data_IF_307370088552
#
_entry.id   IF_307370088552
#
_cell.length_a   1.000
_cell.length_b   1.000
_cell.length_c   1.000
_cell.angle_alpha   90.00
_cell.angle_beta   90.00
_cell.angle_gamma   90.00
#
_symmetry.space_group_name_H-M   'P 1'
#
loop_
_entity.id
_entity.type
_entity.pdbx_description
1 polymer ?
#
# COMPACT_ATOMS: atom_id res chain seq x y z
N UNK A 1 -22.07 63.30 28.00
CA UNK A 1 -21.00 62.84 26.97
C UNK A 1 -19.81 62.52 26.75
N UNK A 2 -19.40 62.27 27.92
CA UNK A 2 -18.19 61.85 27.68
C UNK A 2 -18.34 59.69 27.93
N UNK A 3 -19.25 59.24 28.37
CA UNK A 3 -19.69 57.72 28.60
C UNK A 3 -19.81 57.07 27.44
N UNK A 4 -20.65 58.10 26.25
CA UNK A 4 -21.13 57.29 25.47
C UNK A 4 -19.96 57.54 24.38
N UNK A 5 -18.87 58.33 24.45
CA UNK A 5 -17.66 58.02 23.54
C UNK A 5 -16.82 56.96 24.32
N UNK A 6 -16.80 56.68 25.51
CA UNK A 6 -16.14 55.56 26.47
C UNK A 6 -16.47 54.23 25.38
N UNK A 7 -17.67 54.04 25.73
CA UNK A 7 -19.02 53.01 25.23
C UNK A 7 -18.11 52.78 23.67
N UNK A 8 -18.32 53.52 22.36
CA UNK A 8 -17.36 53.93 21.44
C UNK A 8 -16.22 52.89 21.30
N UNK A 9 -15.43 53.76 22.02
CA UNK A 9 -14.18 53.00 22.29
C UNK A 9 -13.75 52.33 22.14
N UNK A 10 -14.72 51.20 23.36
CA UNK A 10 -14.18 49.94 23.70
C UNK A 10 -14.84 49.16 22.32
N UNK A 11 -15.87 49.58 22.16
CA UNK A 11 -16.56 48.46 20.99
C UNK A 11 -15.70 48.52 19.74
N UNK A 12 -14.74 49.71 19.81
CA UNK A 12 -13.68 49.51 18.59
C UNK A 12 -12.62 48.78 18.87
N UNK A 13 -12.16 48.70 19.88
CA UNK A 13 -10.63 47.87 20.69
C UNK A 13 -11.43 46.55 20.52
N UNK A 14 -12.35 45.99 20.61
CA UNK A 14 -13.22 45.18 20.76
C UNK A 14 -13.23 44.27 19.62
N UNK A 15 -13.33 44.72 18.78
CA UNK A 15 -13.66 44.39 17.05
C UNK A 15 -12.05 44.84 16.40
N UNK A 16 -11.25 45.48 17.15
CA UNK A 16 -10.23 45.33 16.22
C UNK A 16 -9.37 43.79 17.00
N UNK A 17 -9.48 43.84 18.03
CA UNK A 17 -9.11 42.55 18.56
C UNK A 17 -9.33 41.13 18.10
N UNK A 18 -11.13 41.12 17.96
CA UNK A 18 -11.68 40.31 17.09
C UNK A 18 -11.31 39.78 15.83
N UNK A 19 -10.72 40.69 14.95
CA UNK A 19 -10.18 40.89 13.88
C UNK A 19 -8.80 40.51 14.03
N UNK A 20 -8.25 40.57 14.82
CA UNK A 20 -6.41 40.36 14.87
C UNK A 20 -6.74 38.39 14.91
N UNK A 21 -7.94 37.89 16.47
CA UNK A 21 -8.00 36.70 16.85
C UNK A 21 -8.27 35.40 15.31
N UNK A 22 -9.15 36.05 14.39
CA UNK A 22 -9.70 35.56 13.20
C UNK A 22 -8.27 35.43 12.62
N UNK A 23 -7.55 36.60 12.16
CA UNK A 23 -6.47 36.06 10.67
C UNK A 23 -5.26 35.48 11.44
N UNK A 24 -5.21 35.18 12.82
CA UNK A 24 -4.13 34.22 13.65
C UNK A 24 -4.63 32.54 13.74
N UNK A 25 -6.04 32.42 13.80
CA UNK A 25 -6.70 31.29 13.32
C UNK A 25 -6.56 30.44 11.88
N UNK A 26 -7.43 31.02 11.00
CA UNK A 26 -7.27 31.10 9.54
C UNK A 26 -5.42 30.93 8.73
N UNK A 27 -4.41 31.33 9.42
CA UNK A 27 -3.30 30.92 9.08
C UNK A 27 -2.92 29.81 9.50
N UNK A 28 -3.04 28.65 9.44
CA UNK A 28 -2.75 27.65 8.80
C UNK A 28 -2.49 27.89 7.29
N UNK A 29 -1.84 28.31 6.63
CA UNK A 29 -1.21 28.06 5.52
C UNK A 29 -0.47 26.79 5.69
N UNK A 30 -0.99 25.66 4.77
CA UNK A 30 -0.44 24.47 4.91
C UNK A 30 1.28 24.74 3.99
N UNK A 31 2.47 25.28 4.82
CA UNK A 31 3.51 25.02 3.94
C UNK A 31 3.77 24.28 2.82
N UNK A 32 3.96 24.74 1.53
CA UNK A 32 4.01 23.99 0.63
C UNK A 32 5.56 23.37 1.58
N UNK A 33 5.98 22.24 1.56
CA UNK A 33 6.95 21.39 1.91
C UNK A 33 8.14 21.68 0.79
N UNK A 34 8.99 22.36 0.42
CA UNK A 34 9.65 22.20 -0.81
C UNK A 34 9.53 20.65 -1.27
N UNK A 35 8.90 20.57 -2.32
CA UNK A 35 9.30 19.12 -2.59
C UNK A 35 11.28 19.20 -3.11
N UNK A 36 11.73 18.51 -2.41
CA UNK A 36 12.79 18.13 -2.23
C UNK A 36 13.25 17.26 -3.49
N UNK A 37 13.78 18.04 -4.39
CA UNK A 37 14.11 17.25 -5.69
C UNK A 37 14.28 15.86 -5.17
N UNK A 38 13.41 15.05 -5.83
CA UNK A 38 13.54 13.46 -5.47
C UNK A 38 14.99 13.13 -5.14
N UNK A 39 15.71 13.12 -4.12
CA UNK A 39 16.60 12.41 -3.63
C UNK A 39 16.88 10.99 -4.02
N UNK A 40 18.07 11.13 -4.73
CA UNK A 40 18.62 9.78 -5.08
C UNK A 40 18.89 8.87 -3.80
N UNK A 41 17.37 8.67 -2.99
CA UNK A 41 16.88 7.45 -2.68
C UNK A 41 17.17 6.29 -2.65
N UNK A 42 18.75 6.44 -2.42
CA UNK A 42 19.71 5.37 -2.47
C UNK A 42 18.77 4.20 -1.15
N UNK A 43 18.78 3.16 -1.32
CA UNK A 43 17.77 2.25 -1.00
C UNK A 43 18.13 2.06 0.79
N UNK A 44 19.58 2.23 0.63
CA UNK A 44 19.74 2.41 2.48
C UNK A 44 18.96 3.70 3.42
N UNK A 45 18.49 4.77 2.60
CA UNK A 45 18.12 6.20 3.84
C UNK A 45 16.93 6.03 4.01
N UNK A 46 16.15 5.45 4.40
CA UNK A 46 14.89 5.59 5.08
C UNK A 46 14.95 5.91 6.23
N UNK A 47 14.17 7.63 6.63
CA UNK A 47 13.73 7.67 7.86
C UNK A 47 12.24 7.92 8.31
N UNK A 48 12.55 7.49 9.51
CA UNK A 48 11.36 7.48 10.29
C UNK A 48 11.03 9.02 11.32
N UNK A 49 9.77 9.38 11.31
CA UNK A 49 9.97 10.88 11.97
C UNK A 49 8.67 10.46 12.84
N UNK A 50 8.80 10.45 14.48
CA UNK A 50 8.27 10.72 15.19
C UNK A 50 7.44 12.05 16.19
N UNK A 51 6.29 12.65 16.26
CA UNK A 51 5.58 13.69 16.14
C UNK A 51 4.74 13.40 16.98
N UNK A 52 4.31 14.07 18.65
CA UNK A 52 4.17 14.00 19.94
C UNK A 52 3.58 12.15 20.13
N UNK A 53 4.77 11.44 19.85
CA UNK A 53 4.61 10.10 20.20
C UNK A 53 4.13 9.12 19.27
N UNK A 54 3.86 9.82 18.26
CA UNK A 54 3.35 8.72 17.33
C UNK A 54 4.31 8.75 15.59
N UNK A 55 4.94 7.68 15.58
CA UNK A 55 5.52 7.60 14.34
C UNK A 55 5.04 7.34 13.44
N UNK A 56 5.46 8.19 12.31
CA UNK A 56 5.19 8.36 11.32
C UNK A 56 5.72 7.52 10.08
N UNK A 57 5.47 6.34 9.39
CA UNK A 57 6.36 5.73 8.95
C UNK A 57 6.44 6.51 7.70
N UNK A 58 7.99 6.32 6.79
CA UNK A 58 7.24 6.97 5.65
C UNK A 58 7.19 6.36 4.51
N UNK A 59 6.19 6.84 3.97
CA UNK A 59 5.56 5.68 2.23
C UNK A 59 6.53 5.62 1.09
N UNK A 60 7.08 6.98 1.45
CA UNK A 60 8.26 6.72 0.17
C UNK A 60 9.18 5.37 0.38
N UNK A 61 9.76 5.70 1.16
CA UNK A 61 10.53 4.01 1.55
C UNK A 61 9.95 2.92 1.72
N UNK A 62 8.47 2.82 2.07
CA UNK A 62 7.81 1.50 2.33
C UNK A 62 7.16 0.94 1.06
N UNK A 63 7.52 2.17 -0.16
CA UNK A 63 6.97 1.86 -1.50
C UNK A 63 8.21 0.87 -2.17
N UNK A 64 9.37 1.69 -1.98
CA UNK A 64 10.31 1.28 -1.99
C UNK A 64 10.92 -0.17 -1.91
N UNK A 65 10.75 -0.18 -0.31
CA UNK A 65 10.52 -1.70 0.22
C UNK A 65 9.81 -3.12 -0.53
N UNK A 66 8.93 -2.34 -1.12
CA UNK A 66 8.05 -3.75 -1.35
C UNK A 66 7.71 -3.70 -2.98
N UNK A 67 8.95 -2.89 -3.58
CA UNK A 67 8.90 -3.01 -4.97
C UNK A 67 9.66 -4.44 -5.01
N UNK A 68 8.88 -5.32 -6.37
CA UNK A 68 9.41 -6.82 -6.51
C UNK A 68 10.61 -6.41 -6.76
N UNK A 69 11.88 -6.92 -6.53
CA UNK A 69 13.55 -6.95 -7.18
C UNK A 69 13.10 -7.08 -8.26
N UNK A 70 14.14 -6.22 -9.25
CA UNK A 70 14.45 -6.25 -10.80
C UNK A 70 14.60 -7.53 -11.17
N UNK A 71 13.97 -7.81 -11.99
CA UNK A 71 14.03 -9.31 -12.73
C UNK A 71 14.68 -8.80 -13.81
N UNK A 72 16.20 -9.51 -13.95
CA UNK A 72 17.12 -9.21 -15.25
C UNK A 72 16.36 -9.19 -16.49
N UNK A 73 16.16 -7.77 -16.68
CA UNK A 73 15.72 -7.18 -18.12
C UNK A 73 16.52 -8.22 -19.06
N UNK A 74 16.57 -9.26 -20.72
CA UNK A 74 17.05 -9.87 -21.24
C UNK A 74 18.22 -8.58 -22.25
N UNK A 75 19.19 -8.65 -22.17
CA UNK A 75 19.97 -7.68 -22.95
C UNK A 75 19.60 -7.66 -24.58
N UNK A 76 19.17 -6.38 -24.53
CA UNK A 76 18.99 -6.23 -26.26
C UNK A 76 19.66 -6.70 -26.83
N UNK A 77 18.95 -7.87 -27.89
CA UNK A 77 19.67 -9.35 -28.87
C UNK A 77 19.48 -10.38 -28.54
N UNK A 78 19.31 -11.06 -26.71
CA UNK A 78 18.96 -11.95 -26.32
C UNK A 78 17.28 -11.60 -26.00
N UNK A 79 16.62 -11.10 -26.65
CA UNK A 79 15.18 -12.18 -26.68
C UNK A 79 14.70 -13.49 -26.45
N UNK A 80 14.78 -13.91 -25.63
CA UNK A 80 13.50 -15.19 -25.57
C UNK A 80 12.99 -15.23 -25.63
N UNK A 81 12.26 -15.08 -26.78
CA UNK A 81 10.49 -14.69 -26.97
C UNK A 81 9.82 -15.85 -25.99
N UNK A 82 8.91 -14.87 -24.85
CA UNK A 82 8.32 -15.43 -23.93
C UNK A 82 8.70 -15.94 -22.84
N UNK A 83 9.65 -14.78 -22.24
CA UNK A 83 9.60 -14.31 -20.92
C UNK A 83 8.96 -13.43 -20.04
N UNK A 84 7.99 -14.55 -19.13
CA UNK A 84 7.24 -13.42 -18.37
C UNK A 84 7.34 -12.38 -17.91
N UNK A 85 6.68 -11.11 -17.35
CA UNK A 85 6.88 -10.19 -16.75
C UNK A 85 7.24 -10.33 -15.59
N UNK A 86 7.75 -9.65 -14.99
CA UNK A 86 8.49 -10.14 -13.22
C UNK A 86 7.53 -10.51 -12.82
N UNK A 87 7.16 -11.47 -12.23
CA UNK A 87 6.65 -12.55 -11.96
C UNK A 87 6.10 -12.47 -10.01
N UNK A 88 5.01 -11.46 -10.08
CA UNK A 88 4.60 -11.37 -8.71
C UNK A 88 4.60 -13.19 -8.16
N UNK A 89 5.13 -12.58 -6.71
CA UNK A 89 5.43 -13.74 -5.80
C UNK A 89 3.97 -15.09 -6.16
N UNK A 90 2.84 -14.07 -5.97
CA UNK A 90 1.43 -14.51 -6.10
C UNK A 90 1.54 -15.35 -7.74
N UNK A 91 1.58 -15.02 -8.77
CA UNK A 91 1.39 -15.09 -9.65
C UNK A 91 2.49 -16.62 -9.90
N UNK A 92 3.43 -16.86 -9.18
CA UNK A 92 4.02 -18.47 -8.90
C UNK A 92 3.06 -19.92 -8.21
N UNK A 93 2.40 -19.22 -7.57
CA UNK A 93 1.47 -20.32 -6.75
C UNK A 93 0.15 -20.63 -7.90
N UNK A 94 -0.46 -19.30 -8.84
CA UNK A 94 -1.32 -19.95 -9.54
C UNK A 94 -0.77 -20.81 -10.85
N UNK A 95 0.69 -20.36 -11.20
CA UNK A 95 1.40 -21.62 -12.15
C UNK A 95 1.20 -22.88 -11.69
N UNK A 96 1.42 -23.47 -9.86
CA UNK A 96 1.92 -24.31 -9.74
C UNK A 96 0.48 -25.37 -9.81
N UNK A 97 0.91 -27.16 -10.30
CA UNK A 97 -0.28 -27.63 -10.39
C UNK A 97 -0.89 -28.06 -9.41
N UNK A 98 -1.98 -28.51 -9.31
CA UNK A 98 -2.75 -28.68 -7.63
C UNK A 98 -2.13 -29.97 -6.86
N UNK A 99 -1.66 -31.13 -7.60
CA UNK A 99 -0.92 -31.81 -6.93
C UNK A 99 -0.05 -30.96 -5.50
N UNK A 100 0.84 -29.87 -5.72
CA UNK A 100 1.87 -29.45 -5.15
C UNK A 100 1.16 -28.34 -4.13
N UNK A 101 -0.37 -28.04 -4.18
CA UNK A 101 -0.95 -27.01 -3.66
C UNK A 101 -1.82 -27.87 -2.41
N UNK A 102 -1.59 -29.02 -2.68
CA UNK A 102 -2.94 -29.66 -1.91
C UNK A 102 -4.64 -29.32 -2.28
N UNK A 103 -4.23 -29.29 -3.49
CA UNK A 103 -6.11 -28.62 -3.95
C UNK A 103 -6.75 -29.99 -4.75
N UNK A 104 -7.50 -29.56 -5.20
CA UNK A 104 -8.37 -30.69 -5.74
C UNK A 104 -7.78 -31.01 -7.24
N UNK A 105 -7.31 -32.80 -7.22
CA UNK A 105 -6.34 -32.90 -8.61
C UNK A 105 -7.55 -34.03 -9.14
N UNK A 106 -8.19 -33.45 -10.01
CA UNK A 106 -9.10 -34.55 -11.07
C UNK A 106 -8.42 -35.62 -11.45
N UNK A 107 -6.99 -35.70 -11.83
CA UNK A 107 -6.24 -37.13 -12.28
C UNK A 107 -5.97 -38.04 -10.79
N UNK A 108 -5.87 -37.30 -9.35
CA UNK A 108 -5.44 -38.10 -8.35
C UNK A 108 -6.77 -38.84 -8.15
N UNK A 109 -7.99 -38.25 -8.43
CA UNK A 109 -9.47 -38.10 -7.76
C UNK A 109 -10.12 -39.70 -8.44
N UNK A 110 -9.62 -39.16 -9.77
CA UNK A 110 -10.01 -40.46 -11.31
C UNK A 110 -9.41 -41.79 -10.50
N UNK A 111 -7.64 -41.90 -10.06
CA UNK A 111 -7.02 -42.82 -10.16
C UNK A 111 -7.50 -43.55 -8.26
N UNK A 112 -8.27 -42.58 -7.36
CA UNK A 112 -8.31 -43.47 -6.24
C UNK A 112 -9.84 -44.08 -6.32
N UNK A 113 -10.89 -43.34 -7.38
CA UNK A 113 -11.92 -43.42 -7.56
C UNK A 113 -12.47 -44.49 -8.13
N UNK A 114 -11.45 -44.89 -9.44
CA UNK A 114 -11.49 -45.86 -10.51
C UNK A 114 -12.55 -45.69 -11.50
N UNK A 115 -13.40 -46.61 -11.97
CA UNK A 115 -14.66 -46.54 -12.64
C UNK A 115 -15.98 -45.49 -11.66
N UNK A 116 -15.32 -45.81 -10.49
CA UNK A 116 -16.80 -45.04 -9.61
C UNK A 116 -16.72 -43.14 -9.43
N UNK A 117 -15.70 -42.95 -10.62
CA UNK A 117 -15.56 -41.69 -10.80
C UNK A 117 -17.09 -40.70 -11.06
N UNK A 118 -17.26 -40.05 -10.35
CA UNK A 118 -18.39 -39.05 -10.58
C UNK A 118 -20.00 -39.75 -10.72
N UNK A 119 -19.93 -41.64 -10.38
CA UNK A 119 -20.47 -42.27 -10.01
C UNK A 119 -21.02 -42.68 -8.71
N UNK A 120 -20.15 -42.54 -7.77
CA UNK A 120 -20.50 -43.18 -6.51
C UNK A 120 -19.25 -42.11 -5.46
N UNK A 121 -19.22 -42.22 -4.04
CA UNK A 121 -18.35 -41.23 -3.15
C UNK A 121 -17.55 -42.65 -2.51
N UNK A 122 -17.51 -44.12 -2.60
CA UNK A 122 -17.15 -45.23 -2.48
C UNK A 122 -16.05 -45.40 -3.36
N UNK A 123 -14.60 -45.82 -2.81
CA UNK A 123 -13.75 -45.69 -3.73
C UNK A 123 -13.65 -47.22 -4.01
N UNK A 124 -12.77 -47.88 -5.35
CA UNK A 124 -12.79 -49.40 -5.46
C UNK A 124 -11.70 -49.97 -4.28
N UNK A 125 -11.74 -50.87 -3.62
CA UNK A 125 -10.57 -51.36 -2.81
C UNK A 125 -11.19 -53.09 -2.57
N UNK A 126 -9.87 -53.84 -2.82
CA UNK A 126 -9.84 -55.28 -3.45
C UNK A 126 -11.26 -55.58 -1.90
N UNK A 127 -12.10 -56.37 -2.18
CA UNK A 127 -12.40 -57.56 -1.21
C UNK A 127 -11.44 -57.76 -0.23
N UNK A 128 -10.80 -57.82 1.12
CA UNK A 128 -10.55 -58.70 2.12
C UNK A 128 -10.62 -60.14 2.14
#
# INVERSE_FOLDING_TARGET
>A
MNHLRLLRCLLRLARLIALSVVAVCCGVQAQPVPDAPPGTLDDDTCIEVEVNGVTAPSYGCLTLKLKPKPVPVPVPGTQAAGAPPPALGSESIVQKPGNQLGLFNRAATSHRMGNAFGNSVVPQRPAR
#
